data_IF_105298772911
#
_entry.id   IF_105298772911
#
_cell.length_a   1.000
_cell.length_b   1.000
_cell.length_c   1.000
_cell.angle_alpha   90.00
_cell.angle_beta   90.00
_cell.angle_gamma   90.00
#
_symmetry.space_group_name_H-M   'P 1'
#
loop_
_entity.id
_entity.type
_entity.pdbx_description
1 polymer ?
#
# COMPACT_ATOMS: atom_id res chain seq x y z
N UNK A 1 7.67 5.36 4.12
CA UNK A 1 8.45 6.19 2.50
C UNK A 1 9.23 4.63 1.82
N UNK A 2 8.50 4.61 0.50
CA UNK A 2 8.50 3.85 -0.42
C UNK A 2 10.21 4.00 -0.36
N UNK A 3 10.95 3.11 0.07
CA UNK A 3 12.92 3.28 0.25
C UNK A 3 12.91 2.87 -1.43
N UNK A 4 14.06 3.44 -2.27
CA UNK A 4 14.42 3.11 -3.78
C UNK A 4 14.90 1.92 -3.25
N UNK A 5 16.04 1.48 -2.46
CA UNK A 5 16.55 -0.06 -2.20
C UNK A 5 15.23 -0.36 -1.39
N UNK A 6 15.32 -1.54 -2.11
CA UNK A 6 14.06 -3.06 -1.57
C UNK A 6 14.57 -3.92 -0.37
N UNK A 7 15.62 -2.91 0.63
CA UNK A 7 16.00 -3.48 1.82
C UNK A 7 14.35 -3.96 3.04
N UNK A 8 14.80 -4.33 4.20
CA UNK A 8 13.89 -5.61 5.04
C UNK A 8 14.25 -7.29 4.77
N UNK A 9 13.47 -8.00 5.24
CA UNK A 9 13.22 -9.33 5.56
C UNK A 9 12.29 -9.63 5.98
N UNK A 10 11.21 -10.50 5.50
CA UNK A 10 9.62 -11.08 5.84
C UNK A 10 10.08 -12.44 6.89
N UNK A 11 9.55 -12.24 7.90
CA UNK A 11 9.87 -13.83 8.83
C UNK A 11 8.16 -14.09 9.22
N UNK A 12 7.60 -15.57 8.69
CA UNK A 12 6.94 -16.29 8.60
C UNK A 12 6.85 -16.99 10.29
N UNK A 13 6.25 -17.01 11.19
CA UNK A 13 6.63 -17.71 12.23
C UNK A 13 4.75 -18.35 12.38
N UNK A 14 4.79 -19.61 12.46
CA UNK A 14 3.81 -20.56 13.01
C UNK A 14 4.05 -21.63 13.97
N UNK A 15 3.43 -22.36 14.29
CA UNK A 15 3.30 -23.60 15.04
C UNK A 15 4.68 -24.41 15.25
N UNK A 16 5.26 -24.68 13.88
CA UNK A 16 6.02 -25.08 13.35
C UNK A 16 8.01 -24.44 13.66
N UNK A 17 7.76 -23.18 13.96
CA UNK A 17 8.96 -22.46 14.28
C UNK A 17 8.70 -21.31 13.17
N UNK A 18 10.06 -20.26 13.37
CA UNK A 18 10.42 -19.52 12.05
C UNK A 18 11.17 -19.92 11.12
N UNK A 19 10.60 -19.02 9.76
CA UNK A 19 11.08 -18.91 8.75
C UNK A 19 11.57 -17.72 7.91
N UNK A 20 12.34 -17.43 7.79
CA UNK A 20 13.01 -15.97 6.66
C UNK A 20 12.37 -16.60 5.18
N UNK A 21 11.21 -15.91 4.48
CA UNK A 21 10.94 -16.02 3.20
C UNK A 21 12.09 -15.03 2.19
N UNK A 22 12.27 -16.03 1.27
CA UNK A 22 12.96 -15.73 0.21
C UNK A 22 12.05 -14.91 -1.08
N UNK A 23 12.53 -13.23 -1.64
CA UNK A 23 11.84 -13.24 -2.80
C UNK A 23 12.78 -12.42 -3.25
N UNK A 24 12.69 -12.42 -4.72
CA UNK A 24 13.44 -11.26 -5.71
C UNK A 24 13.12 -9.89 -5.42
N UNK A 25 14.18 -9.10 -5.42
CA UNK A 25 14.29 -7.96 -5.07
C UNK A 25 14.23 -7.09 -6.45
N UNK A 26 13.55 -6.36 -6.45
CA UNK A 26 13.49 -5.68 -7.26
C UNK A 26 13.45 -3.95 -6.79
N UNK A 27 13.67 -3.17 -7.61
CA UNK A 27 13.70 -1.26 -7.44
C UNK A 27 12.20 -0.78 -7.64
N UNK A 28 11.52 -0.25 -6.16
CA UNK A 28 10.30 -0.41 -5.84
C UNK A 28 9.69 0.89 -7.10
N UNK A 29 10.71 1.94 -7.07
CA UNK A 29 10.20 3.12 -7.83
C UNK A 29 10.38 1.88 -9.76
N UNK A 30 11.03 1.49 -10.28
CA UNK A 30 11.14 1.01 -11.33
C UNK A 30 10.07 0.13 -11.78
N UNK A 31 9.71 -0.52 -10.54
CA UNK A 31 8.37 -1.88 -10.68
C UNK A 31 7.28 -0.75 -10.98
N UNK A 32 7.25 0.23 -10.28
CA UNK A 32 5.88 1.10 -10.45
C UNK A 32 5.64 2.25 -11.54
N UNK A 33 6.84 2.38 -12.47
CA UNK A 33 6.36 2.73 -13.50
C UNK A 33 6.36 1.62 -14.88
N UNK A 34 6.99 0.34 -14.47
CA UNK A 34 6.54 -0.63 -15.55
C UNK A 34 5.49 -1.01 -15.38
N UNK A 35 4.47 -0.78 -13.98
CA UNK A 35 2.71 -1.15 -14.51
C UNK A 35 2.37 0.20 -14.78
N UNK A 36 2.89 1.20 -14.86
CA UNK A 36 2.13 2.70 -14.63
C UNK A 36 2.15 2.34 -16.09
N UNK A 37 3.28 2.61 -16.83
CA UNK A 37 3.64 2.09 -18.35
C UNK A 37 2.73 0.85 -18.87
N UNK A 38 2.57 -0.15 -18.23
CA UNK A 38 1.52 -1.24 -18.74
C UNK A 38 0.06 -0.04 -18.44
N UNK A 39 -0.28 0.06 -17.78
CA UNK A 39 -1.60 1.16 -17.52
C UNK A 39 -2.10 1.30 -18.78
N UNK A 40 -1.10 2.50 -19.07
CA UNK A 40 -1.68 3.32 -20.26
C UNK A 40 -1.68 2.60 -21.75
N UNK A 41 -0.76 1.43 -21.74
CA UNK A 41 -1.06 0.65 -23.08
C UNK A 41 -2.58 -0.58 -22.42
N UNK A 42 -3.69 -0.38 -21.39
CA UNK A 42 -4.40 -1.17 -21.62
C UNK A 42 -3.82 -2.22 -20.94
N UNK A 43 -2.45 -2.84 -20.26
CA UNK A 43 -2.46 -4.12 -20.13
C UNK A 43 -2.08 -3.88 -18.78
N UNK A 44 -3.28 -4.11 -18.02
CA UNK A 44 -3.28 -4.27 -15.99
C UNK A 44 -3.89 -2.62 -15.83
N UNK A 45 -2.53 -2.72 -14.43
CA UNK A 45 -2.90 -1.38 -13.49
C UNK A 45 -2.20 -0.60 -13.04
N UNK A 46 -2.02 0.38 -12.50
CA UNK A 46 -1.02 0.67 -11.76
C UNK A 46 -0.95 0.21 -10.02
N UNK A 47 0.37 0.43 -9.78
CA UNK A 47 0.56 -0.27 -8.63
C UNK A 47 0.14 0.01 -7.31
N UNK A 48 0.02 1.75 -7.48
CA UNK A 48 -1.57 1.87 -6.73
C UNK A 48 -2.39 2.67 -7.74
N UNK A 49 -3.89 3.04 -7.42
CA UNK A 49 -4.83 3.62 -8.20
C UNK A 49 -4.50 5.42 -7.78
N UNK A 50 -5.42 5.54 -8.47
CA UNK A 50 -5.79 6.92 -7.52
C UNK A 50 -7.15 7.02 -6.54
N UNK A 51 -7.84 5.68 -6.58
CA UNK A 51 -8.54 5.57 -5.30
C UNK A 51 -7.82 4.60 -4.11
N UNK A 52 -6.97 4.39 -4.62
CA UNK A 52 -6.04 3.91 -3.38
C UNK A 52 -5.31 5.00 -2.48
N UNK A 53 -5.03 5.85 -3.27
CA UNK A 53 -4.40 7.08 -2.74
C UNK A 53 -5.54 8.00 -2.15
N UNK A 54 -6.57 8.35 -2.77
CA UNK A 54 -8.21 8.59 -1.58
C UNK A 54 -8.25 7.55 -0.31
N UNK A 55 -7.92 6.61 -0.21
CA UNK A 55 -7.92 5.59 0.93
C UNK A 55 -6.78 5.67 1.84
N UNK A 56 -5.41 5.95 1.11
CA UNK A 56 -4.89 6.24 1.96
C UNK A 56 -4.45 7.37 2.88
N UNK A 57 -5.11 8.77 2.43
CA UNK A 57 -5.67 9.76 2.98
C UNK A 57 -6.52 10.06 4.11
N UNK A 58 -7.85 9.27 3.38
CA UNK A 58 -8.73 9.14 4.27
C UNK A 58 -8.47 7.98 5.65
N UNK A 59 -7.74 7.42 5.41
CA UNK A 59 -6.83 6.73 6.91
C UNK A 59 -6.18 7.22 7.71
N UNK A 60 -5.07 8.78 6.73
CA UNK A 60 -4.42 9.03 7.34
C UNK A 60 -4.84 10.44 8.26
N UNK A 61 -6.69 11.04 7.82
CA UNK A 61 -6.66 11.75 8.61
C UNK A 61 -7.58 11.33 9.82
N UNK A 62 -7.78 10.17 9.80
CA UNK A 62 -8.88 9.57 10.61
C UNK A 62 -7.82 9.09 11.77
N UNK A 63 -6.75 8.46 11.11
CA UNK A 63 -5.92 8.14 12.31
C UNK A 63 -5.24 9.26 13.17
N UNK A 64 -5.18 10.83 12.53
CA UNK A 64 -4.78 12.03 13.63
C UNK A 64 -6.16 12.59 13.56
N UNK A 65 -6.85 12.14 13.61
CA UNK A 65 -8.43 13.04 14.46
C UNK A 65 -8.41 12.03 15.27
N UNK A 66 -8.38 10.24 15.31
CA UNK A 66 -8.00 9.64 16.69
C UNK A 66 -7.18 9.83 17.58
N UNK A 67 -5.67 10.52 17.23
CA UNK A 67 -5.11 10.80 18.16
C UNK A 67 -5.04 12.19 18.94
N UNK A 68 -6.19 13.00 18.11
CA UNK A 68 -6.37 13.82 18.76
C UNK A 68 -7.37 14.04 20.05
N UNK A 69 -8.63 13.07 19.71
CA UNK A 69 -9.74 12.83 20.11
C UNK A 69 -9.45 11.81 21.65
N UNK A 70 -8.78 11.30 21.19
CA UNK A 70 -8.69 10.11 22.35
C UNK A 70 -9.43 8.88 21.62
N UNK A 71 -10.43 9.18 20.75
CA UNK A 71 -11.45 8.62 20.39
C UNK A 71 -11.69 7.36 19.20
N UNK A 72 -12.08 6.95 19.16
CA UNK A 72 -12.09 5.96 17.42
C UNK A 72 -13.09 6.69 16.43
N UNK A 73 -12.08 6.66 15.33
CA UNK A 73 -12.80 7.33 14.34
C UNK A 73 -13.15 6.59 12.83
N UNK A 74 -14.02 6.53 12.55
CA UNK A 74 -14.27 5.74 10.99
C UNK A 74 -13.11 6.30 10.17
N UNK A 75 -12.62 5.58 9.34
CA UNK A 75 -12.27 5.46 7.97
C UNK A 75 -13.27 5.64 7.00
N UNK A 76 -13.19 7.17 6.06
CA UNK A 76 -14.72 7.24 5.91
C UNK A 76 -13.76 7.74 4.12
N UNK A 77 -13.55 7.19 3.05
CA UNK A 77 -13.19 7.93 1.62
C UNK A 77 -13.80 8.79 0.83
N UNK A 78 -15.20 8.51 1.40
CA UNK A 78 -15.88 9.05 0.09
C UNK A 78 -16.36 8.83 -0.71
N UNK A 79 -15.16 7.72 -1.38
CA UNK A 79 -16.13 7.38 -3.06
C UNK A 79 -17.12 6.65 -2.97
N UNK A 80 -18.18 8.02 -3.01
CA UNK A 80 -19.38 7.39 -3.28
C UNK A 80 -20.01 6.33 -3.85
N UNK A 81 -20.32 5.19 -4.36
CA UNK A 81 -19.94 3.41 -4.93
C UNK A 81 -19.82 4.39 -6.69
N UNK A 82 -18.51 4.10 -6.73
CA UNK A 82 -18.61 4.23 -8.61
C UNK A 82 -19.08 3.36 -9.52
N UNK A 83 -20.09 3.45 -9.47
CA UNK A 83 -20.65 2.62 -10.47
C UNK A 83 -20.12 2.37 -11.92
#
# INVERSE_FOLDING_TARGET
VMTQKPVGSVLLRTGAGEEELSFDREDLYTRSLLQFHAAIRGEGRPSATGEDGVWSLAAAEAALQSAKSGKAVTIDPKLGSAA
#
